data_IF_181132977255
#
_entry.id   IF_181132977255
#
_cell.length_a   1.000
_cell.length_b   1.000
_cell.length_c   1.000
_cell.angle_alpha   90.00
_cell.angle_beta   90.00
_cell.angle_gamma   90.00
#
_symmetry.space_group_name_H-M   'P 1'
#
loop_
_entity.id
_entity.type
_entity.pdbx_description
1 polymer ?
#
# COMPACT_ATOMS: atom_id res chain seq x y z
N UNK A 1 -29.17 68.52 -9.15
CA UNK A 1 -29.16 68.30 -8.06
C UNK A 1 -29.69 66.95 -7.56
N UNK A 2 -29.04 65.92 -7.14
CA UNK A 2 -29.30 64.55 -6.36
C UNK A 2 -29.57 64.38 -5.62
N UNK A 3 -30.84 63.41 -5.61
CA UNK A 3 -31.37 62.51 -4.50
C UNK A 3 -31.41 60.88 -4.56
N UNK A 4 -30.22 60.37 -4.25
CA UNK A 4 -30.53 59.65 -3.46
C UNK A 4 -31.67 58.89 -3.23
N UNK A 5 -31.35 57.36 -3.95
CA UNK A 5 -31.52 56.41 -3.12
C UNK A 5 -32.56 55.88 -2.14
N UNK A 6 -33.40 54.93 -2.39
CA UNK A 6 -33.37 54.10 -1.57
C UNK A 6 -35.02 53.26 -1.82
N UNK A 7 -35.41 52.06 -2.27
CA UNK A 7 -36.80 51.66 -2.52
C UNK A 7 -37.27 52.01 -3.27
N UNK A 8 -37.98 51.27 -4.48
CA UNK A 8 -37.85 50.33 -4.70
C UNK A 8 -37.72 49.01 -5.67
N UNK A 9 -36.24 48.31 -5.49
CA UNK A 9 -36.22 47.20 -6.44
C UNK A 9 -36.67 46.16 -4.95
N UNK A 10 -37.21 45.21 -5.80
CA UNK A 10 -38.67 44.12 -5.36
C UNK A 10 -39.69 44.41 -4.99
N UNK A 11 -40.62 44.62 -6.41
CA UNK A 11 -41.98 44.02 -6.38
C UNK A 11 -42.85 44.40 -7.61
N UNK A 12 -42.28 43.47 -8.64
CA UNK A 12 -43.57 42.52 -8.85
C UNK A 12 -43.38 41.31 -9.55
N UNK A 13 -43.35 40.21 -9.92
CA UNK A 13 -43.45 39.04 -10.61
C UNK A 13 -44.06 39.21 -11.84
N UNK A 14 -43.74 38.53 -13.11
CA UNK A 14 -44.63 38.56 -14.11
C UNK A 14 -44.59 37.87 -15.25
N UNK A 15 -44.13 36.43 -15.30
CA UNK A 15 -44.51 35.77 -16.22
C UNK A 15 -43.42 35.58 -17.89
N UNK A 16 -42.60 34.61 -17.77
CA UNK A 16 -42.93 33.46 -19.01
C UNK A 16 -41.22 33.12 -19.44
N UNK A 17 -41.38 31.84 -18.88
CA UNK A 17 -40.59 31.16 -19.60
C UNK A 17 -40.37 29.40 -18.73
N UNK A 18 -41.69 28.78 -18.47
CA UNK A 18 -41.29 27.44 -19.11
C UNK A 18 -40.09 26.77 -18.27
N UNK A 19 -40.36 25.33 -17.58
CA UNK A 19 -41.13 24.13 -17.44
C UNK A 19 -39.45 23.44 -17.77
N UNK A 20 -39.25 22.91 -16.39
CA UNK A 20 -39.21 21.14 -16.59
C UNK A 20 -40.08 20.44 -15.12
N UNK A 21 -40.58 19.65 -15.58
CA UNK A 21 -41.26 18.74 -14.48
C UNK A 21 -40.18 18.09 -13.47
N UNK A 22 -40.62 17.79 -12.17
CA UNK A 22 -40.21 17.30 -11.22
C UNK A 22 -41.14 16.28 -10.52
N UNK A 23 -40.91 14.38 -10.53
CA UNK A 23 -40.89 14.03 -9.55
C UNK A 23 -42.55 13.27 -9.70
N UNK A 24 -43.12 11.90 -9.19
CA UNK A 24 -43.02 10.97 -8.60
C UNK A 24 -43.02 9.92 -9.02
N UNK A 25 -42.52 8.34 -8.78
CA UNK A 25 -43.04 6.86 -8.47
C UNK A 25 -44.14 6.35 -9.93
N UNK A 26 -44.63 5.20 -9.98
CA UNK A 26 -43.74 3.88 -9.75
C UNK A 26 -43.90 3.51 -11.53
N UNK A 27 -43.53 1.96 -11.46
CA UNK A 27 -43.00 0.60 -10.97
C UNK A 27 -42.24 -0.47 -11.69
N UNK A 28 -41.71 -1.43 -10.94
CA UNK A 28 -41.57 -2.77 -11.87
C UNK A 28 -40.81 -2.57 -12.72
N UNK A 29 -39.33 -3.10 -12.81
CA UNK A 29 -38.82 -3.93 -13.33
C UNK A 29 -37.13 -5.06 -12.60
N UNK A 30 -37.30 -6.03 -12.40
CA UNK A 30 -36.13 -6.61 -11.71
C UNK A 30 -35.01 -7.05 -13.16
N UNK A 31 -33.95 -6.16 -13.01
CA UNK A 31 -32.93 -6.84 -13.59
C UNK A 31 -31.49 -6.89 -12.88
N UNK A 32 -31.17 -8.01 -12.77
CA UNK A 32 -29.58 -7.61 -12.36
C UNK A 32 -28.40 -6.97 -12.56
N UNK A 33 -28.40 -6.16 -12.57
CA UNK A 33 -27.77 -5.03 -12.48
C UNK A 33 -26.24 -5.87 -12.05
N UNK A 34 -25.39 -6.80 -12.62
CA UNK A 34 -23.93 -7.00 -12.58
C UNK A 34 -23.46 -5.59 -12.20
N UNK A 35 -23.03 -5.51 -11.16
CA UNK A 35 -22.27 -4.31 -10.79
C UNK A 35 -20.83 -4.45 -11.78
N UNK A 36 -20.53 -4.19 -13.38
CA UNK A 36 -19.18 -4.34 -13.26
C UNK A 36 -17.91 -3.12 -12.80
N UNK A 37 -17.73 -4.16 -11.79
CA UNK A 37 -16.02 -3.40 -11.15
C UNK A 37 -15.29 -3.11 -12.20
N UNK A 38 -14.50 -1.69 -11.91
CA UNK A 38 -14.00 -0.92 -12.83
C UNK A 38 -12.97 -1.97 -13.49
N UNK A 39 -12.76 -2.43 -14.92
CA UNK A 39 -11.56 -3.22 -15.50
C UNK A 39 -10.14 -2.83 -14.53
N UNK A 40 -10.15 -3.93 -14.01
CA UNK A 40 -8.83 -3.53 -12.64
C UNK A 40 -7.66 -3.01 -13.36
N UNK A 41 -7.51 -1.70 -13.04
CA UNK A 41 -6.54 -0.40 -13.76
C UNK A 41 -5.42 -1.11 -14.23
N UNK A 42 -4.64 -1.44 -15.28
CA UNK A 42 -3.60 -1.70 -15.13
C UNK A 42 -2.62 -0.75 -14.51
N UNK A 43 -2.24 -1.55 -13.52
CA UNK A 43 -1.02 -0.79 -12.87
C UNK A 43 0.42 -1.30 -14.82
N UNK A 44 0.95 -0.19 -14.32
CA UNK A 44 2.64 0.44 -15.14
C UNK A 44 2.96 -1.26 -15.40
N UNK A 45 3.18 -1.37 -16.81
CA UNK A 45 3.43 -3.06 -16.79
C UNK A 45 4.69 -3.73 -16.51
N UNK A 46 5.43 -3.07 -15.63
CA UNK A 46 6.60 -3.27 -14.58
C UNK A 46 6.63 -2.53 -13.00
N UNK A 47 6.00 -2.56 -12.05
CA UNK A 47 6.64 -2.66 -10.88
C UNK A 47 7.81 -2.64 -10.54
N UNK A 48 9.04 -3.17 -11.63
CA UNK A 48 10.38 -3.40 -11.42
C UNK A 48 11.24 -2.20 -11.16
N UNK A 49 10.56 -0.72 -11.26
CA UNK A 49 11.48 0.43 -11.19
C UNK A 49 10.60 1.32 -10.19
N UNK A 50 10.79 0.86 -8.60
CA UNK A 50 10.74 1.61 -7.64
C UNK A 50 11.63 1.81 -6.98
N UNK A 51 12.89 2.01 -7.85
CA UNK A 51 13.65 2.22 -7.01
C UNK A 51 13.67 3.35 -5.64
N UNK A 52 14.21 2.87 -4.43
CA UNK A 52 14.02 3.92 -3.36
C UNK A 52 14.56 5.00 -3.71
N UNK A 53 14.53 6.14 -3.36
CA UNK A 53 15.04 7.84 -3.62
C UNK A 53 14.75 8.26 -5.09
N UNK A 54 14.14 7.34 -6.08
CA UNK A 54 13.04 7.92 -7.03
C UNK A 54 12.51 9.29 -6.94
N UNK A 55 12.23 10.56 -7.61
CA UNK A 55 11.42 11.50 -7.52
C UNK A 55 9.98 11.63 -7.64
N UNK A 56 9.38 11.50 -6.47
CA UNK A 56 7.75 11.75 -6.97
C UNK A 56 6.98 11.93 -7.11
N UNK A 57 7.56 13.41 -8.51
CA UNK A 57 6.63 13.93 -9.03
C UNK A 57 6.52 13.76 -10.45
N UNK A 58 7.05 12.50 -10.62
CA UNK A 58 7.31 11.79 -11.95
C UNK A 58 6.49 10.44 -12.15
N UNK A 59 6.12 10.25 -10.78
CA UNK A 59 5.54 8.99 -10.77
C UNK A 59 3.51 9.26 -10.07
N UNK A 60 3.92 10.56 -9.28
CA UNK A 60 2.40 10.94 -8.55
C UNK A 60 0.79 11.08 -9.41
N UNK A 61 1.03 11.50 -11.00
CA UNK A 61 -0.45 11.22 -11.38
C UNK A 61 -0.64 9.88 -11.83
N UNK A 62 0.32 9.09 -11.34
CA UNK A 62 -0.43 7.24 -11.68
C UNK A 62 -0.77 6.74 -10.30
N UNK A 63 0.05 7.78 -9.48
CA UNK A 63 -0.60 7.07 -7.99
C UNK A 63 -1.73 7.78 -6.86
N UNK A 64 -1.68 8.75 -7.85
CA UNK A 64 -3.23 9.73 -7.29
C UNK A 64 -4.80 8.97 -6.89
N UNK A 65 -5.05 7.95 -7.84
CA UNK A 65 -6.27 6.85 -7.94
C UNK A 65 -6.07 6.16 -6.71
N UNK A 66 -4.54 5.54 -6.06
CA UNK A 66 -4.29 4.59 -5.25
C UNK A 66 -4.21 5.71 -3.89
N UNK A 67 -4.03 6.64 -3.34
CA UNK A 67 -3.91 7.54 -2.74
C UNK A 67 -4.79 7.30 -1.42
N UNK A 68 -4.24 6.62 0.05
CA UNK A 68 -4.65 6.20 1.16
C UNK A 68 -5.45 6.90 2.06
N UNK A 69 -3.93 8.17 2.03
CA UNK A 69 -4.52 9.25 2.36
C UNK A 69 -2.57 10.33 3.00
N UNK A 70 -3.02 11.33 3.34
CA UNK A 70 -2.06 12.46 3.53
C UNK A 70 -1.84 12.39 5.34
N UNK A 71 -0.55 12.77 5.73
CA UNK A 71 -0.58 12.45 7.21
C UNK A 71 0.53 13.37 7.90
N UNK A 72 1.08 14.47 8.77
CA UNK A 72 2.05 15.39 9.51
C UNK A 72 2.11 16.28 8.79
N UNK A 73 0.83 16.74 8.29
CA UNK A 73 0.47 18.37 7.29
C UNK A 73 1.16 18.00 5.84
N UNK A 74 0.87 16.90 5.11
CA UNK A 74 1.12 16.44 4.42
C UNK A 74 2.45 15.98 4.30
N UNK A 75 2.83 15.79 4.52
CA UNK A 75 4.29 15.10 4.92
C UNK A 75 5.09 13.74 4.84
N UNK A 76 3.85 12.98 5.02
CA UNK A 76 3.63 11.96 4.70
C UNK A 76 2.32 11.47 3.92
N UNK A 77 2.70 10.58 2.61
CA UNK A 77 1.65 10.09 1.77
C UNK A 77 1.84 8.86 1.75
N UNK A 78 0.57 8.11 2.03
CA UNK A 78 0.52 6.53 1.38
C UNK A 78 -0.60 6.00 0.50
N UNK A 79 0.27 5.34 -0.19
CA UNK A 79 -0.56 4.74 -1.28
C UNK A 79 -0.90 3.55 -1.21
N UNK A 80 -2.19 2.22 -1.12
CA UNK A 80 -2.69 1.47 -1.18
C UNK A 80 -2.98 1.08 -2.82
N UNK A 81 -2.46 -0.15 -2.94
CA UNK A 81 -2.54 -0.41 -4.60
C UNK A 81 -2.76 -2.20 -4.28
N UNK A 82 -4.23 -2.76 -4.38
CA UNK A 82 -5.13 -3.54 -3.75
C UNK A 82 -5.38 -4.66 -5.02
N UNK A 83 -4.87 -5.75 -5.51
CA UNK A 83 -5.33 -6.74 -6.75
C UNK A 83 -4.30 -6.33 -7.48
N UNK A 84 -2.88 -6.16 -6.73
CA UNK A 84 -1.77 -5.97 -7.72
C UNK A 84 -1.50 -7.06 -8.47
N UNK A 85 -1.52 -6.55 -10.04
CA UNK A 85 -0.95 -7.89 -11.30
C UNK A 85 0.57 -7.84 -11.22
N UNK A 86 1.23 -7.04 -10.02
CA UNK A 86 2.90 -7.93 -9.66
C UNK A 86 3.13 -9.10 -9.48
N UNK A 87 4.42 -9.65 -9.91
CA UNK A 87 4.79 -10.29 -9.59
C UNK A 87 6.37 -9.93 -8.84
N UNK A 88 7.14 -11.17 -7.53
CA UNK A 88 8.05 -10.77 -7.39
C UNK A 88 8.78 -11.96 -7.07
N UNK A 89 9.95 -11.95 -7.65
CA UNK A 89 10.77 -13.58 -8.15
C UNK A 89 9.37 -14.82 -8.36
N UNK A 90 8.33 -14.13 -9.68
CA UNK A 90 7.25 -15.21 -10.35
C UNK A 90 6.37 -15.04 -9.09
N UNK A 91 6.71 -14.42 -8.01
CA UNK A 91 4.88 -14.83 -7.15
C UNK A 91 4.44 -13.87 -6.93
N UNK A 92 2.76 -13.95 -7.41
CA UNK A 92 2.07 -12.82 -7.01
C UNK A 92 1.97 -11.96 -6.02
N UNK A 93 1.98 -10.31 -5.91
CA UNK A 93 1.81 -9.82 -4.85
C UNK A 93 0.16 -9.51 -5.15
N UNK A 94 -0.24 -9.76 -3.75
CA UNK A 94 -1.73 -9.21 -3.46
C UNK A 94 -2.12 -7.63 -3.79
N UNK A 95 -0.97 -6.99 -2.34
CA UNK A 95 -1.29 -5.58 -2.29
C UNK A 95 -0.29 -5.07 -1.98
N UNK A 96 0.33 -3.83 -2.48
CA UNK A 96 1.70 -3.19 -2.49
C UNK A 96 1.27 -2.16 -2.03
N UNK A 97 1.72 -1.15 -0.59
CA UNK A 97 1.78 -0.34 0.12
C UNK A 97 3.25 0.74 -0.31
N UNK A 98 2.90 1.74 -0.73
CA UNK A 98 4.29 2.67 -0.84
C UNK A 98 3.96 3.96 0.07
N UNK A 99 4.89 4.28 0.37
CA UNK A 99 5.00 5.07 1.65
C UNK A 99 6.55 6.58 1.18
N UNK A 100 5.98 7.38 0.79
CA UNK A 100 6.78 8.77 0.52
C UNK A 100 6.34 9.60 2.40
N UNK A 101 7.66 10.05 2.32
CA UNK A 101 8.17 11.01 3.28
C UNK A 101 8.49 12.17 2.83
N UNK A 102 8.14 13.53 3.12
CA UNK A 102 8.59 14.82 2.63
C UNK A 102 9.06 14.75 1.16
N UNK A 103 8.14 13.59 0.33
CA UNK A 103 8.08 13.97 -1.22
C UNK A 103 9.03 12.89 -1.84
N UNK A 104 9.74 11.97 -0.19
CA UNK A 104 11.07 10.93 -1.39
C UNK A 104 10.47 9.66 -0.62
N UNK A 105 10.50 8.84 -1.68
CA UNK A 105 10.29 7.28 -1.79
C UNK A 105 11.43 6.45 -0.92
N UNK A 106 10.52 6.37 0.13
CA UNK A 106 11.24 5.91 1.75
C UNK A 106 11.45 4.13 2.00
N UNK A 107 10.30 4.26 1.57
CA UNK A 107 9.99 2.36 2.17
C UNK A 107 8.69 1.43 0.92
N UNK A 108 8.77 0.72 0.63
CA UNK A 108 7.78 -0.52 -0.07
C UNK A 108 7.38 -1.21 0.42
N UNK A 109 5.91 -1.78 1.15
CA UNK A 109 5.33 -2.79 1.15
C UNK A 109 4.95 -3.50 0.49
N UNK A 110 5.11 -5.14 0.24
CA UNK A 110 3.97 -5.83 -0.24
C UNK A 110 3.30 -7.21 0.17
N UNK A 111 2.44 -7.76 0.12
CA UNK A 111 2.01 -8.26 0.63
C UNK A 111 2.14 -9.58 -0.60
N UNK A 112 2.82 -10.60 0.03
CA UNK A 112 2.66 -12.03 -0.90
C UNK A 112 1.72 -13.22 -0.86
N UNK A 113 1.36 -13.64 -2.10
CA UNK A 113 0.32 -14.79 -1.89
C UNK A 113 1.12 -15.83 -1.50
N UNK A 114 2.25 -15.94 -1.59
CA UNK A 114 3.59 -17.33 -1.29
C UNK A 114 4.43 -17.02 -0.76
N UNK A 115 5.16 -17.82 0.16
CA UNK A 115 6.47 -18.00 0.55
C UNK A 115 7.41 -17.41 -0.39
N UNK A 116 8.01 -16.28 -0.05
CA UNK A 116 9.58 -16.41 -1.01
C UNK A 116 10.80 -16.29 -0.35
N UNK A 117 10.79 -16.66 0.86
CA UNK A 117 11.99 -16.56 1.98
C UNK A 117 13.27 -17.27 1.39
N UNK A 118 13.07 -18.68 0.66
CA UNK A 118 13.94 -19.60 0.58
C UNK A 118 14.71 -18.81 -0.83
N UNK A 119 13.82 -17.77 -1.63
CA UNK A 119 14.48 -16.99 -2.83
C UNK A 119 15.31 -15.76 -2.26
N UNK A 120 14.49 -15.46 -1.46
CA UNK A 120 15.16 -14.13 -0.68
C UNK A 120 16.98 -14.14 0.21
N UNK A 121 16.67 -15.92 0.61
CA UNK A 121 18.09 -16.03 1.41
C UNK A 121 18.95 -16.49 -0.13
N UNK A 122 18.42 -17.23 -1.46
CA UNK A 122 19.46 -17.24 -2.38
C UNK A 122 19.80 -15.79 -3.06
N UNK A 123 18.92 -15.00 -2.99
CA UNK A 123 19.29 -13.22 -3.37
C UNK A 123 20.58 -12.64 -2.82
N UNK A 124 19.84 -12.72 -1.57
CA UNK A 124 21.05 -11.55 -0.67
C UNK A 124 21.42 -12.17 0.27
N UNK A 125 21.70 -13.78 0.51
CA UNK A 125 22.92 -14.30 1.22
C UNK A 125 22.34 -14.49 3.04
N UNK A 126 23.71 -14.44 3.60
CA UNK A 126 23.36 -14.09 5.16
C UNK A 126 22.07 -13.02 5.41
N UNK A 127 21.47 -13.61 6.82
CA UNK A 127 20.36 -12.75 7.33
C UNK A 127 20.45 -12.69 8.47
N UNK A 128 19.66 -11.89 9.44
CA UNK A 128 19.26 -12.24 10.20
C UNK A 128 18.29 -12.76 10.95
N UNK A 129 17.34 -13.35 11.42
CA UNK A 129 16.26 -14.39 11.98
C UNK A 129 15.23 -13.35 13.17
N UNK A 130 14.44 -12.98 13.78
CA UNK A 130 13.94 -12.55 14.51
C UNK A 130 12.47 -13.05 14.69
N UNK A 131 12.60 -13.72 16.01
CA UNK A 131 11.55 -14.35 16.18
C UNK A 131 10.05 -13.08 16.47
N UNK A 132 8.90 -13.40 16.34
CA UNK A 132 7.56 -13.01 16.87
C UNK A 132 6.54 -13.15 17.78
N UNK A 133 6.89 -14.45 18.02
CA UNK A 133 6.17 -14.44 19.32
C UNK A 133 7.34 -15.22 20.07
N UNK A 134 6.36 -15.58 21.41
CA UNK A 134 8.10 -16.98 22.31
C UNK A 134 8.08 -18.20 21.93
N UNK A 135 7.06 -18.95 21.33
CA UNK A 135 7.05 -20.22 20.89
C UNK A 135 8.05 -20.45 20.05
N UNK A 136 8.26 -19.65 18.48
CA UNK A 136 9.50 -19.15 17.57
C UNK A 136 10.76 -19.45 18.41
N UNK A 137 10.41 -18.39 19.07
CA UNK A 137 11.66 -18.00 20.03
C UNK A 137 12.30 -19.02 20.87
N UNK A 138 11.61 -19.74 21.48
CA UNK A 138 11.96 -21.55 22.02
C UNK A 138 12.34 -22.04 21.07
N UNK A 139 11.53 -22.11 20.19
CA UNK A 139 12.01 -22.91 18.84
C UNK A 139 13.63 -22.35 18.39
N UNK A 140 13.70 -21.60 17.89
CA UNK A 140 15.08 -20.96 17.26
C UNK A 140 16.13 -21.24 18.54
N UNK A 141 15.95 -21.38 19.54
CA UNK A 141 17.39 -21.56 20.64
C UNK A 141 17.41 -23.70 20.15
N UNK A 142 16.71 -23.85 19.60
CA UNK A 142 16.72 -25.37 19.89
C UNK A 142 16.82 -26.22 18.51
N UNK A 143 16.46 -25.27 17.39
CA UNK A 143 16.36 -26.25 16.16
C UNK A 143 17.11 -25.55 15.26
N UNK A 144 17.71 -26.14 14.17
CA UNK A 144 18.12 -25.39 13.27
C UNK A 144 17.27 -24.58 11.88
N UNK A 145 18.32 -23.43 12.02
CA UNK A 145 17.08 -22.07 10.97
C UNK A 145 17.08 -22.91 9.66
N UNK A 146 17.68 -22.90 9.15
CA UNK A 146 17.65 -23.39 7.55
C UNK A 146 18.07 -24.97 7.83
N UNK A 147 17.17 -25.85 6.49
CA UNK A 147 17.18 -26.89 6.67
C UNK A 147 17.15 -27.47 5.11
N UNK A 148 17.28 -28.56 5.11
CA UNK A 148 17.37 -28.98 3.53
C UNK A 148 16.37 -30.10 3.22
N UNK A 149 15.13 -29.25 2.07
CA UNK A 149 14.13 -30.16 1.85
C UNK A 149 14.51 -29.96 0.66
N UNK A 150 14.02 -31.28 -0.18
CA UNK A 150 14.57 -31.62 -1.49
C UNK A 150 15.06 -30.98 -2.70
N UNK A 151 16.66 -31.35 -2.02
CA UNK A 151 17.71 -30.54 -2.11
C UNK A 151 17.58 -29.02 -2.47
N UNK A 152 17.00 -28.27 -1.63
CA UNK A 152 16.79 -27.17 -1.68
C UNK A 152 17.03 -26.22 0.06
N UNK A 153 18.25 -25.40 0.44
CA UNK A 153 18.05 -24.50 1.32
C UNK A 153 16.75 -23.76 1.53
N UNK A 154 15.78 -24.29 2.88
CA UNK A 154 14.87 -23.21 2.95
C UNK A 154 14.87 -22.98 4.80
N UNK A 155 13.73 -22.00 4.64
CA UNK A 155 13.55 -21.87 6.28
C UNK A 155 12.87 -22.84 7.08
N UNK A 156 13.45 -23.88 8.23
CA UNK A 156 12.34 -25.05 8.88
C UNK A 156 11.10 -24.23 9.39
N UNK A 157 10.22 -25.47 8.07
CA UNK A 157 8.55 -24.85 8.58
C UNK A 157 8.06 -25.40 9.98
N UNK A 158 8.90 -25.19 11.14
CA UNK A 158 7.88 -25.13 12.41
C UNK A 158 8.15 -23.97 12.88
N UNK A 159 9.19 -23.00 12.30
CA UNK A 159 8.45 -21.31 12.79
C UNK A 159 7.42 -21.13 11.87
N UNK A 160 6.82 -20.53 12.53
CA UNK A 160 5.57 -19.98 12.32
C UNK A 160 5.71 -18.53 12.08
N UNK A 161 6.04 -17.96 13.23
CA UNK A 161 6.37 -16.54 13.11
C UNK A 161 7.30 -15.75 13.69
N UNK A 162 7.69 -14.98 12.30
CA UNK A 162 9.68 -14.48 12.77
C UNK A 162 9.55 -12.98 11.50
N UNK A 163 10.49 -12.80 11.33
CA UNK A 163 10.79 -11.68 10.25
C UNK A 163 12.26 -12.08 9.87
N UNK A 164 12.61 -12.23 8.67
CA UNK A 164 14.06 -12.60 8.24
C UNK A 164 14.64 -11.10 7.87
N UNK A 165 16.11 -10.61 8.39
CA UNK A 165 16.76 -9.20 7.78
C UNK A 165 17.77 -9.27 7.47
N UNK A 166 17.86 -8.48 6.35
CA UNK A 166 19.08 -8.23 5.46
C UNK A 166 19.05 -6.60 5.25
N UNK A 167 20.62 -5.99 6.22
CA UNK A 167 21.07 -4.43 5.83
C UNK A 167 21.83 -4.43 4.67
N UNK A 168 21.64 -4.15 3.55
CA UNK A 168 22.81 -3.90 2.36
C UNK A 168 22.70 -2.38 2.40
N UNK A 169 23.72 -1.96 1.63
CA UNK A 169 24.49 -0.82 1.48
C UNK A 169 23.34 0.47 0.82
N UNK A 170 22.32 0.39 0.41
CA UNK A 170 21.53 1.14 0.23
C UNK A 170 19.66 1.23 0.75
N UNK A 171 19.50 0.21 1.44
CA UNK A 171 18.43 -0.43 1.51
C UNK A 171 18.53 -1.33 2.69
N UNK A 172 17.63 -1.73 3.64
CA UNK A 172 17.45 -2.66 4.13
C UNK A 172 15.78 -3.30 4.02
N UNK A 173 16.19 -4.76 3.87
CA UNK A 173 15.16 -5.88 3.18
C UNK A 173 14.51 -6.59 4.31
N UNK A 174 13.26 -6.79 4.60
CA UNK A 174 12.53 -7.20 5.83
C UNK A 174 11.66 -8.21 4.97
N UNK A 175 11.25 -9.52 5.38
CA UNK A 175 10.98 -10.51 5.00
C UNK A 175 9.89 -10.96 6.09
N UNK A 176 8.80 -10.61 6.70
CA UNK A 176 7.90 -11.48 7.60
C UNK A 176 6.91 -12.43 7.47
N UNK A 177 6.57 -13.15 8.38
CA UNK A 177 6.31 -14.59 7.92
C UNK A 177 5.27 -14.55 9.34
N UNK A 178 3.78 -14.74 9.26
CA UNK A 178 3.06 -15.14 10.06
C UNK A 178 1.88 -15.48 9.70
N UNK A 179 2.27 -16.94 10.11
CA UNK A 179 0.91 -17.69 9.01
C UNK A 179 -0.23 -18.18 10.48
N UNK A 180 -0.28 -17.55 11.46
CA UNK A 180 -1.54 -17.16 11.94
C UNK A 180 -2.24 -15.48 11.89
N UNK A 181 -1.96 -14.95 10.51
CA UNK A 181 -2.49 -14.02 10.11
C UNK A 181 -3.44 -14.26 8.89
N UNK A 182 -4.12 -14.63 8.71
CA UNK A 182 -4.66 -15.07 7.45
C UNK A 182 -5.10 -13.58 5.87
N UNK A 183 -4.83 -12.72 6.57
CA UNK A 183 -4.53 -11.63 5.43
C UNK A 183 -3.49 -10.72 4.73
N UNK A 184 -2.50 -11.46 5.66
CA UNK A 184 -1.13 -10.99 5.36
C UNK A 184 -0.32 -11.98 5.79
N UNK A 185 -0.50 -13.31 6.06
CA UNK A 185 0.81 -14.22 6.03
C UNK A 185 2.44 -13.93 5.71
N UNK A 186 2.50 -13.42 4.33
CA UNK A 186 3.88 -12.90 4.06
C UNK A 186 3.73 -12.05 3.87
N UNK A 187 4.98 -11.05 4.00
CA UNK A 187 4.84 -9.94 4.01
C UNK A 187 6.31 -9.20 3.57
N UNK A 188 6.86 -9.30 2.40
CA UNK A 188 8.34 -8.55 1.86
C UNK A 188 7.92 -6.89 2.05
N UNK A 189 9.59 -6.17 2.72
CA UNK A 189 9.07 -4.88 2.71
C UNK A 189 10.90 -4.68 2.30
N UNK A 190 11.15 -3.19 1.72
CA UNK A 190 12.26 -2.64 1.57
C UNK A 190 11.84 -1.17 2.00
N UNK A 191 13.01 -0.86 2.29
CA UNK A 191 13.33 0.57 2.86
C UNK A 191 14.18 1.12 2.45
N UNK A 192 14.90 2.67 2.72
CA UNK A 192 15.77 3.19 2.99
C UNK A 192 16.38 2.91 4.42
N UNK A 193 17.27 2.68 4.74
CA UNK A 193 18.16 3.15 6.45
C UNK A 193 17.73 3.89 7.53
N UNK A 194 17.55 5.12 6.56
CA UNK A 194 16.95 6.30 7.41
C UNK A 194 15.69 6.33 7.97
N UNK A 195 14.94 5.34 7.10
CA UNK A 195 13.13 5.46 7.17
C UNK A 195 12.53 5.75 8.63
N UNK A 196 13.27 5.03 9.56
CA UNK A 196 12.50 4.62 11.01
C UNK A 196 12.83 6.18 11.39
N UNK A 197 14.04 6.87 11.66
CA UNK A 197 14.88 8.09 11.92
C UNK A 197 13.53 9.52 11.08
N UNK A 198 13.71 8.80 9.81
CA UNK A 198 12.66 9.88 8.74
C UNK A 198 11.02 10.37 9.44
N UNK A 199 10.78 8.74 9.70
CA UNK A 199 9.40 9.16 9.83
C UNK A 199 9.06 9.88 11.69
N UNK A 200 9.91 9.17 12.28
CA UNK A 200 9.97 9.22 13.95
C UNK A 200 10.38 11.37 14.17
N UNK A 201 11.17 11.93 13.00
CA UNK A 201 11.03 13.34 12.98
C UNK A 201 9.39 13.45 12.44
N UNK A 202 8.75 13.31 11.36
CA UNK A 202 7.63 13.67 11.23
C UNK A 202 6.72 14.00 12.41
N UNK A 203 6.36 13.06 13.12
CA UNK A 203 5.82 12.67 13.91
C UNK A 203 5.77 13.70 15.58
N UNK A 204 7.13 13.79 15.06
CA UNK A 204 8.10 14.98 16.79
C UNK A 204 7.61 16.26 16.48
N UNK A 205 7.35 16.47 14.83
CA UNK A 205 7.64 17.97 14.60
C UNK A 205 5.90 18.46 13.87
N UNK A 206 5.02 17.60 13.93
CA UNK A 206 3.86 17.95 13.88
C UNK A 206 2.72 18.74 14.71
#
# INVERSE_FOLDING_TARGET
MINVKLLLLIALCGLLSCQRVERTRQSTEETSAKIDLPEPQRLPQDLKVLTLNESFEQERPFLDDYLFGKFFQDRAEFFVIQHSNSTIFDTPVSTVVLYYLDGDHCKTKFVMTKDIGARLMAEYGNFKIVPLDEPTKELLSQEEIVVTDKDKKVINKAFRKYELLWKLNSKIVRYKVDLDNPTEPFVYTEHVPQYDNLYRNLESSS
#
